data_IF_986519065267
#
_entry.id   IF_986519065267
#
_cell.length_a   1.000
_cell.length_b   1.000
_cell.length_c   1.000
_cell.angle_alpha   90.00
_cell.angle_beta   90.00
_cell.angle_gamma   90.00
#
_symmetry.space_group_name_H-M   'P 1'
#
loop_
_entity.id
_entity.type
_entity.pdbx_description
1 polymer ?
#
# COMPACT_ATOMS: atom_id res chain seq x y z
N UNK A 1 44.21 26.86 -30.40
CA UNK A 1 42.93 27.35 -29.82
C UNK A 1 42.41 25.90 -29.78
N UNK A 2 42.37 25.45 -28.84
CA UNK A 2 42.21 23.80 -28.83
C UNK A 2 40.51 24.37 -27.96
N UNK A 3 39.50 23.63 -28.47
CA UNK A 3 37.94 23.83 -27.52
C UNK A 3 37.90 23.12 -26.24
N UNK A 4 37.26 23.63 -25.38
CA UNK A 4 37.34 23.42 -24.25
C UNK A 4 36.18 21.91 -24.21
N UNK A 5 36.09 21.49 -25.05
CA UNK A 5 34.80 20.07 -25.30
C UNK A 5 35.49 18.95 -24.40
N UNK A 6 36.60 18.46 -23.84
CA UNK A 6 37.14 17.53 -23.49
C UNK A 6 36.84 17.48 -21.97
N UNK A 7 37.56 18.12 -21.38
CA UNK A 7 37.03 18.60 -20.30
C UNK A 7 35.44 18.49 -19.74
N UNK A 8 34.52 19.43 -20.14
CA UNK A 8 33.36 19.48 -19.63
C UNK A 8 32.39 18.09 -20.13
N UNK A 9 33.01 16.93 -21.23
CA UNK A 9 32.30 15.78 -21.11
C UNK A 9 32.88 14.64 -19.88
N UNK A 10 33.90 14.86 -19.84
CA UNK A 10 34.54 14.50 -18.40
C UNK A 10 33.90 14.46 -16.89
N UNK A 11 33.70 15.73 -17.07
CA UNK A 11 32.85 16.06 -16.12
C UNK A 11 31.74 15.51 -15.90
N UNK A 12 30.82 15.45 -17.42
CA UNK A 12 29.17 14.84 -17.06
C UNK A 12 29.51 13.78 -16.68
N UNK A 13 30.34 12.68 -17.81
CA UNK A 13 30.47 11.62 -17.38
C UNK A 13 30.20 11.01 -16.23
N UNK A 14 31.70 11.75 -15.19
CA UNK A 14 31.89 11.73 -14.04
C UNK A 14 30.13 11.79 -13.11
N UNK A 15 29.46 12.75 -13.92
CA UNK A 15 28.13 13.20 -12.72
C UNK A 15 27.46 11.96 -13.44
N UNK A 16 26.93 11.57 -14.23
CA UNK A 16 26.46 10.02 -14.90
C UNK A 16 26.82 9.09 -13.82
N UNK A 17 28.28 8.91 -13.71
CA UNK A 17 28.82 7.64 -13.22
C UNK A 17 27.94 7.52 -11.44
N UNK A 18 28.07 9.37 -10.65
CA UNK A 18 28.24 8.93 -9.50
C UNK A 18 26.60 8.45 -9.52
N UNK A 19 25.65 9.34 -10.29
CA UNK A 19 23.95 8.90 -10.64
C UNK A 19 23.90 8.02 -10.48
N UNK A 20 24.24 7.17 -11.55
CA UNK A 20 23.96 5.32 -11.53
C UNK A 20 24.97 4.43 -10.56
N UNK A 21 26.15 5.38 -9.95
CA UNK A 21 26.25 4.62 -8.54
C UNK A 21 25.52 4.39 -7.38
N UNK A 22 24.68 5.75 -6.95
CA UNK A 22 23.49 6.03 -6.00
C UNK A 22 22.75 4.88 -6.12
N UNK A 23 22.24 5.12 -7.26
CA UNK A 23 20.66 4.67 -8.07
C UNK A 23 20.73 2.67 -7.77
N UNK A 24 21.91 2.02 -7.97
CA UNK A 24 22.57 0.93 -7.82
C UNK A 24 22.81 0.94 -6.54
N UNK A 25 23.17 1.55 -5.13
CA UNK A 25 23.32 1.22 -4.15
C UNK A 25 22.20 1.09 -3.56
N UNK A 26 20.95 2.23 -3.60
CA UNK A 26 19.79 2.29 -3.43
C UNK A 26 18.42 0.97 -4.11
N UNK A 27 19.26 0.23 -5.26
CA UNK A 27 18.33 -0.56 -5.68
C UNK A 27 18.63 -2.18 -4.75
N UNK A 28 20.09 -2.22 -4.28
CA UNK A 28 20.54 -3.16 -3.85
C UNK A 28 19.94 -3.58 -2.42
N UNK A 29 20.15 -2.03 -1.65
CA UNK A 29 19.45 -2.14 -0.49
C UNK A 29 17.88 -1.71 -0.21
N UNK A 30 17.54 -1.79 -1.27
CA UNK A 30 15.87 -1.90 -1.46
C UNK A 30 15.37 -3.55 -1.66
N UNK A 31 16.24 -4.35 -2.69
CA UNK A 31 16.02 -5.34 -3.13
C UNK A 31 16.61 -6.45 -1.81
N UNK A 32 17.90 -5.88 -1.50
CA UNK A 32 18.39 -7.01 -0.36
C UNK A 32 16.99 -7.22 1.25
N UNK A 33 16.32 -6.12 0.97
CA UNK A 33 15.21 -5.79 2.08
C UNK A 33 13.82 -6.49 1.74
N UNK A 34 13.50 -6.78 0.07
CA UNK A 34 12.71 -6.66 -0.04
C UNK A 34 12.77 -8.63 -0.13
N UNK A 35 13.78 -8.93 -0.63
CA UNK A 35 13.92 -10.49 -0.43
C UNK A 35 13.95 -11.05 0.95
N UNK A 36 14.73 -10.28 1.84
CA UNK A 36 14.77 -10.62 3.29
C UNK A 36 12.83 -10.35 3.77
N UNK A 37 12.32 -9.41 2.86
CA UNK A 37 10.69 -9.49 3.56
C UNK A 37 10.30 -10.82 2.89
N UNK A 38 10.12 -11.37 2.14
CA UNK A 38 9.44 -12.19 1.35
C UNK A 38 9.91 -13.59 1.73
N UNK A 39 11.20 -13.38 2.45
CA UNK A 39 12.05 -15.36 3.12
C UNK A 39 11.32 -15.43 3.96
N UNK A 40 10.95 -14.07 5.19
CA UNK A 40 10.44 -13.67 6.05
C UNK A 40 8.98 -14.08 6.21
N UNK A 41 8.52 -14.18 5.07
CA UNK A 41 6.99 -13.70 4.83
C UNK A 41 6.26 -12.84 5.48
N UNK A 42 6.97 -11.74 5.59
CA UNK A 42 6.44 -10.04 5.93
C UNK A 42 5.96 -9.61 4.37
N UNK A 43 6.35 -9.80 2.92
CA UNK A 43 6.17 -9.49 1.94
C UNK A 43 5.60 -11.23 1.53
N UNK A 44 4.15 -11.28 1.49
CA UNK A 44 3.73 -11.78 1.08
C UNK A 44 2.70 -10.97 -0.15
N UNK A 45 2.75 -11.68 -1.65
CA UNK A 45 1.62 -11.35 -2.28
C UNK A 45 0.60 -11.71 -1.96
N UNK A 46 -0.72 -10.51 -1.26
CA UNK A 46 -1.96 -10.80 -1.03
C UNK A 46 -2.42 -10.66 -2.47
N UNK A 47 -2.66 -12.12 -2.66
CA UNK A 47 -3.80 -12.24 -3.74
C UNK A 47 -5.02 -11.61 -3.14
N UNK A 48 -5.09 -10.26 -2.91
CA UNK A 48 -6.51 -9.41 -3.08
C UNK A 48 -7.04 -10.37 -4.69
N UNK A 49 -7.04 -11.72 -4.20
CA UNK A 49 -9.03 -11.87 -4.77
C UNK A 49 -9.91 -10.65 -4.04
N UNK A 50 -10.58 -10.12 -4.55
CA UNK A 50 -11.91 -9.28 -4.61
C UNK A 50 -12.59 -10.29 -3.32
N UNK A 51 -12.32 -9.15 -1.98
CA UNK A 51 -12.74 -9.73 -1.28
C UNK A 51 -14.09 -10.49 -1.14
N UNK A 52 -14.11 -11.75 -1.01
CA UNK A 52 -15.08 -12.78 -1.72
C UNK A 52 -16.49 -12.82 -0.93
N UNK A 53 -16.92 -11.59 -0.88
CA UNK A 53 -18.44 -10.81 -0.15
C UNK A 53 -19.43 -11.96 -0.22
N UNK A 54 -19.17 -13.26 -0.91
CA UNK A 54 -19.53 -14.33 -0.49
C UNK A 54 -19.46 -15.24 0.95
N UNK A 55 -18.47 -15.12 1.31
CA UNK A 55 -18.76 -15.35 2.86
C UNK A 55 -19.04 -14.44 3.34
N UNK A 56 -20.69 -14.61 3.34
CA UNK A 56 -21.69 -14.11 4.28
C UNK A 56 -21.65 -14.19 5.96
N UNK A 57 -21.35 -12.97 6.53
CA UNK A 57 -20.39 -12.92 7.90
C UNK A 57 -21.05 -14.28 8.73
N UNK A 58 -22.79 -14.68 8.45
CA UNK A 58 -23.61 -15.21 9.24
C UNK A 58 -23.13 -16.68 8.76
N UNK A 59 -22.77 -17.01 7.67
CA UNK A 59 -22.46 -18.71 7.32
C UNK A 59 -21.20 -19.04 8.03
N UNK A 60 -21.27 -19.62 8.93
CA UNK A 60 -20.18 -20.48 10.10
C UNK A 60 -19.86 -22.15 9.32
N UNK A 61 -19.18 -22.62 10.45
CA UNK A 61 -19.18 -23.71 10.50
C UNK A 61 -20.24 -24.66 10.36
N UNK A 62 -21.27 -24.44 11.38
CA UNK A 62 -22.69 -24.95 11.34
C UNK A 62 -23.16 -25.28 10.03
N UNK A 63 -23.58 -24.42 9.57
CA UNK A 63 -23.87 -24.25 7.93
C UNK A 63 -22.92 -24.87 6.79
N UNK A 64 -21.75 -24.93 7.03
CA UNK A 64 -20.92 -25.75 6.16
C UNK A 64 -21.31 -27.15 6.09
N UNK A 65 -21.46 -27.78 7.69
CA UNK A 65 -21.26 -29.22 8.37
C UNK A 65 -22.63 -29.58 8.04
N UNK A 66 -24.04 -28.34 8.00
CA UNK A 66 -25.43 -28.79 7.43
C UNK A 66 -25.45 -29.18 6.18
N UNK A 67 -24.58 -28.08 5.45
CA UNK A 67 -24.88 -28.80 3.51
C UNK A 67 -24.19 -29.43 3.57
N UNK A 68 -22.89 -30.20 4.16
CA UNK A 68 -22.34 -31.48 3.77
C UNK A 68 -22.98 -33.08 4.53
N UNK A 69 -24.10 -32.72 5.18
CA UNK A 69 -25.52 -33.72 5.74
C UNK A 69 -26.21 -33.73 4.58
N UNK A 70 -26.54 -32.42 3.64
CA UNK A 70 -27.36 -32.50 2.65
C UNK A 70 -26.86 -33.34 0.99
N UNK A 71 -25.33 -32.76 1.05
CA UNK A 71 -24.87 -34.02 0.02
C UNK A 71 -24.65 -35.40 0.59
N UNK A 72 -24.35 -35.64 1.62
CA UNK A 72 -24.59 -37.04 1.84
C UNK A 72 -25.51 -37.90 1.70
N UNK A 73 -26.74 -37.21 1.81
CA UNK A 73 -28.09 -38.10 1.71
C UNK A 73 -28.71 -37.52 0.64
N UNK A 74 -28.17 -36.66 -0.31
CA UNK A 74 -28.33 -36.59 -1.83
C UNK A 74 -27.72 -38.04 -2.07
N UNK A 75 -26.61 -38.02 -1.79
CA UNK A 75 -25.78 -39.18 -2.59
C UNK A 75 -26.30 -40.79 -2.00
N UNK A 76 -26.92 -41.25 -0.67
CA UNK A 76 -27.13 -41.97 -0.30
C UNK A 76 -28.54 -42.28 -1.17
N UNK A 77 -29.77 -41.14 -1.59
CA UNK A 77 -30.22 -41.56 -2.44
C UNK A 77 -30.54 -41.68 -3.84
N UNK A 78 -29.20 -41.10 -4.75
CA UNK A 78 -28.99 -41.71 -6.02
C UNK A 78 -29.09 -43.50 -5.76
N UNK A 79 -28.10 -43.61 -4.44
CA UNK A 79 -27.29 -44.87 -4.61
C UNK A 79 -28.53 -45.78 -4.28
N UNK A 80 -29.45 -46.00 -3.70
CA UNK A 80 -30.87 -46.32 -3.27
C UNK A 80 -31.85 -46.03 -4.17
N UNK A 81 -31.30 -46.11 -5.45
CA UNK A 81 -32.44 -45.23 -6.60
C UNK A 81 -33.44 -44.46 -6.31
N UNK A 82 -33.60 -43.82 -5.38
CA UNK A 82 -34.46 -42.81 -5.37
C UNK A 82 -36.12 -43.49 -4.11
N UNK A 83 -35.35 -44.60 -3.39
CA UNK A 83 -36.82 -44.95 -2.26
C UNK A 83 -36.78 -44.14 -1.75
N UNK A 84 -38.38 -44.13 -1.19
CA UNK A 84 -39.30 -43.38 -0.21
C UNK A 84 -38.81 -42.90 1.23
N UNK A 85 -38.06 -44.25 1.44
CA UNK A 85 -37.15 -44.04 3.24
C UNK A 85 -36.07 -42.69 3.04
N UNK A 86 -35.13 -42.68 1.75
CA UNK A 86 -34.29 -41.87 1.71
C UNK A 86 -34.78 -40.74 0.70
N UNK A 87 -35.60 -40.76 0.10
CA UNK A 87 -36.78 -39.34 -0.27
C UNK A 87 -36.70 -38.51 1.43
N UNK A 88 -37.59 -38.99 1.70
CA UNK A 88 -38.27 -38.29 3.13
C UNK A 88 -37.08 -38.02 3.68
N UNK A 89 -35.87 -38.79 4.07
CA UNK A 89 -34.39 -38.01 4.35
C UNK A 89 -33.96 -37.45 3.59
N UNK A 90 -33.86 -37.25 2.83
CA UNK A 90 -33.02 -36.30 1.75
C UNK A 90 -34.19 -34.38 1.83
N UNK A 91 -35.23 -34.72 1.64
CA UNK A 91 -36.24 -33.64 1.88
C UNK A 91 -36.29 -33.11 3.39
N UNK A 92 -35.89 -33.86 4.37
CA UNK A 92 -36.17 -33.30 5.82
C UNK A 92 -34.64 -32.55 5.97
N UNK A 93 -33.83 -33.52 5.78
CA UNK A 93 -32.29 -32.66 5.94
C UNK A 93 -32.12 -31.27 5.26
N UNK A 94 -32.62 -31.37 3.96
CA UNK A 94 -32.96 -29.77 3.09
C UNK A 94 -33.50 -28.71 3.87
N UNK A 95 -34.80 -29.26 4.10
CA UNK A 95 -35.64 -28.75 4.76
C UNK A 95 -34.99 -27.51 6.22
N UNK A 96 -34.61 -28.50 6.58
CA UNK A 96 -33.26 -28.44 8.47
C UNK A 96 -32.09 -27.78 8.13
N UNK A 97 -31.59 -27.79 6.85
CA UNK A 97 -30.41 -26.58 6.02
C UNK A 97 -31.11 -24.89 5.73
N UNK A 98 -32.56 -25.65 5.01
CA UNK A 98 -32.97 -23.96 4.41
C UNK A 98 -33.25 -23.49 5.89
N UNK A 99 -33.97 -24.21 6.73
CA UNK A 99 -34.68 -22.92 8.17
C UNK A 99 -33.15 -22.58 8.45
N UNK A 100 -31.86 -23.27 9.08
CA UNK A 100 -30.73 -23.05 9.55
C UNK A 100 -30.43 -21.87 8.92
N UNK A 101 -30.45 -21.39 7.45
CA UNK A 101 -29.86 -20.50 6.98
C UNK A 101 -30.50 -19.42 7.06
N UNK A 102 -32.21 -19.46 7.08
CA UNK A 102 -32.77 -18.32 7.18
C UNK A 102 -32.77 -17.84 8.48
N UNK A 103 -32.57 -18.34 9.57
CA UNK A 103 -31.76 -18.14 11.13
C UNK A 103 -30.99 -17.74 10.78
N UNK A 104 -29.93 -17.92 10.57
CA UNK A 104 -28.36 -17.25 10.99
C UNK A 104 -28.86 -16.08 9.91
N UNK A 105 -29.20 -16.03 8.61
CA UNK A 105 -29.20 -14.52 8.09
C UNK A 105 -30.08 -13.48 8.79
N UNK A 106 -31.49 -13.71 9.15
CA UNK A 106 -32.33 -13.10 10.15
C UNK A 106 -31.41 -12.82 11.61
N UNK A 107 -30.67 -13.72 12.22
CA UNK A 107 -30.13 -13.29 13.56
C UNK A 107 -29.14 -12.26 12.98
N UNK A 108 -28.25 -12.11 12.21
CA UNK A 108 -27.10 -10.96 11.71
C UNK A 108 -28.03 -9.82 11.17
N UNK A 109 -28.61 -9.80 10.34
CA UNK A 109 -29.15 -8.98 10.22
C UNK A 109 -29.50 -7.81 11.28
N UNK A 110 -30.99 -8.99 12.52
CA UNK A 110 -30.98 -8.00 13.53
C UNK A 110 -29.92 -7.67 14.50
N UNK A 111 -28.81 -8.22 14.59
CA UNK A 111 -27.70 -7.96 15.41
C UNK A 111 -27.14 -6.58 14.42
N UNK A 112 -26.64 -6.29 13.17
CA UNK A 112 -26.26 -5.44 12.69
C UNK A 112 -27.67 -4.21 13.37
N UNK A 113 -28.92 -4.35 12.80
CA UNK A 113 -29.51 -3.22 13.00
C UNK A 113 -29.71 -2.90 14.80
N UNK A 114 -29.44 -3.67 15.64
CA UNK A 114 -29.08 -3.37 17.52
C UNK A 114 -27.73 -2.49 17.22
N UNK A 115 -26.35 -2.78 16.52
CA UNK A 115 -25.18 -2.11 16.02
C UNK A 115 -25.63 -0.45 15.76
N UNK A 116 -26.44 -0.31 14.86
CA UNK A 116 -26.68 0.87 14.48
C UNK A 116 -27.59 1.74 14.90
N UNK A 117 -28.26 1.10 15.95
CA UNK A 117 -29.47 2.01 16.81
C UNK A 117 -28.66 2.04 18.39
N UNK A 118 -27.78 1.18 18.43
CA UNK A 118 -26.97 1.11 20.02
C UNK A 118 -25.42 1.32 19.41
N UNK A 119 -24.89 2.70 18.67
CA UNK A 119 -23.03 2.27 18.60
C UNK A 119 -22.75 2.57 19.97
N UNK A 120 -21.56 2.04 19.99
CA UNK A 120 -20.64 2.00 21.22
C UNK A 120 -19.59 3.23 21.34
N UNK A 121 -19.40 3.79 19.75
CA UNK A 121 -18.32 4.82 19.69
C UNK A 121 -18.69 5.52 18.23
N UNK A 122 -18.14 6.23 17.68
CA UNK A 122 -18.21 7.03 16.49
C UNK A 122 -17.75 5.60 15.51
N UNK A 123 -16.40 5.12 15.88
CA UNK A 123 -15.42 3.90 14.95
C UNK A 123 -16.34 2.67 15.13
N UNK A 124 -17.01 2.04 15.92
CA UNK A 124 -18.18 1.31 15.99
C UNK A 124 -18.94 1.30 14.90
N UNK A 125 -19.29 2.44 14.44
CA UNK A 125 -20.49 2.67 13.58
C UNK A 125 -19.67 2.97 12.76
N UNK A 126 -19.45 3.38 12.11
CA UNK A 126 -18.77 3.48 10.97
C UNK A 126 -18.04 2.19 10.52
N UNK A 127 -17.55 1.03 11.29
CA UNK A 127 -17.34 -0.26 10.76
C UNK A 127 -18.63 -1.46 10.34
N UNK A 128 -19.55 -0.90 10.99
CA UNK A 128 -20.90 -1.52 11.35
C UNK A 128 -21.52 -0.98 10.15
N UNK A 129 -21.66 0.26 9.43
CA UNK A 129 -22.17 0.65 8.27
C UNK A 129 -21.26 0.23 6.88
N UNK A 130 -19.79 -0.09 7.31
CA UNK A 130 -19.20 -0.04 6.11
C UNK A 130 -19.89 -1.52 5.48
N UNK A 131 -20.22 -2.36 5.86
CA UNK A 131 -20.48 -3.67 5.76
C UNK A 131 -22.00 -3.39 4.81
N UNK A 132 -22.51 -2.59 4.89
CA UNK A 132 -23.40 -1.97 3.68
C UNK A 132 -23.51 -1.57 2.78
N UNK A 133 -22.25 -0.05 2.48
CA UNK A 133 -20.95 0.48 1.75
C UNK A 133 -21.02 -0.53 0.64
N UNK A 134 -21.88 -0.46 0.15
CA UNK A 134 -21.44 -1.37 -1.89
C UNK A 134 -20.43 -0.17 -2.02
N UNK A 135 -19.23 -0.80 -1.74
CA UNK A 135 -18.46 -0.28 -2.48
C UNK A 135 -18.30 -0.40 -3.78
N UNK A 136 -19.13 0.81 -4.61
CA UNK A 136 -18.90 0.83 -6.36
C UNK A 136 -17.77 1.34 -6.62
N UNK A 137 -16.93 0.10 -6.75
CA UNK A 137 -15.56 0.33 -7.49
C UNK A 137 -15.79 1.08 -8.72
N UNK A 138 -16.30 2.33 -9.13
CA UNK A 138 -16.19 3.00 -10.42
C UNK A 138 -14.11 3.03 -10.27
N UNK A 139 -13.95 2.38 -10.39
CA UNK A 139 -12.18 2.10 -10.39
C UNK A 139 -12.23 2.67 -12.45
N UNK A 140 -11.86 4.11 -12.47
CA UNK A 140 -11.56 4.42 -13.68
C UNK A 140 -12.80 5.21 -14.20
N UNK A 141 -13.23 6.07 -13.66
CA UNK A 141 -14.56 6.78 -14.24
C UNK A 141 -13.17 8.08 -14.99
N UNK A 142 -12.39 8.39 -15.13
CA UNK A 142 -11.82 9.10 -15.64
C UNK A 142 -10.25 8.63 -16.59
N UNK A 143 -10.23 8.32 -18.04
CA UNK A 143 -8.67 8.11 -18.31
C UNK A 143 -7.59 8.63 -18.05
N UNK A 144 -6.38 7.44 -18.27
CA UNK A 144 -5.24 8.03 -17.77
C UNK A 144 -4.76 9.47 -18.64
N UNK A 145 -5.03 9.82 -19.78
CA UNK A 145 -4.97 10.30 -20.65
C UNK A 145 -5.04 11.83 -20.20
N UNK A 146 -6.68 12.25 -19.86
CA UNK A 146 -7.18 13.37 -18.92
C UNK A 146 -6.30 13.38 -17.98
N UNK A 147 -6.03 12.64 -16.98
CA UNK A 147 -5.31 12.96 -16.03
C UNK A 147 -3.42 13.87 -15.99
N UNK A 148 -3.43 12.82 -17.26
CA UNK A 148 -1.84 13.32 -17.74
C UNK A 148 -2.24 14.52 -18.13
N UNK A 149 -2.97 15.08 -19.06
CA UNK A 149 -2.92 16.43 -19.56
C UNK A 149 -3.29 17.25 -18.34
N UNK A 150 -4.55 17.19 -17.71
CA UNK A 150 -4.95 17.82 -16.39
C UNK A 150 -3.76 18.27 -15.99
N UNK A 151 -2.53 17.33 -15.63
CA UNK A 151 -1.50 17.73 -14.22
C UNK A 151 -0.87 18.51 -15.53
N UNK A 152 -0.44 18.49 -16.43
CA UNK A 152 0.30 19.20 -17.32
C UNK A 152 0.47 19.99 -17.87
N UNK A 153 -0.75 20.55 -17.48
CA UNK A 153 -1.80 21.63 -18.10
C UNK A 153 -1.62 23.40 -16.65
N UNK A 154 -1.50 22.44 -15.23
CA UNK A 154 -1.46 23.13 -14.25
C UNK A 154 0.03 22.92 -13.39
N UNK A 155 0.43 22.01 -13.56
CA UNK A 155 2.22 22.11 -13.30
C UNK A 155 2.98 22.68 -13.89
N UNK A 156 3.96 24.20 -13.70
CA UNK A 156 4.45 25.00 -14.13
C UNK A 156 5.52 23.61 -14.39
N UNK A 157 6.45 24.27 -15.87
CA UNK A 157 7.09 23.75 -16.48
C UNK A 157 8.56 23.93 -15.83
N UNK A 158 9.11 23.01 -15.49
CA UNK A 158 10.58 22.89 -14.28
C UNK A 158 11.82 23.82 -15.17
N UNK A 159 11.32 25.42 -15.02
CA UNK A 159 12.76 25.87 -15.19
C UNK A 159 13.55 25.64 -14.28
N UNK A 160 15.32 24.92 -15.02
CA UNK A 160 16.33 24.95 -13.88
C UNK A 160 17.06 26.56 -14.23
N UNK A 161 16.54 27.30 -13.58
CA UNK A 161 16.60 28.53 -13.51
C UNK A 161 18.35 28.19 -12.78
N UNK A 162 19.15 29.19 -13.49
CA UNK A 162 21.11 28.96 -13.22
C UNK A 162 20.76 30.14 -11.81
N UNK A 163 20.13 29.80 -10.94
CA UNK A 163 20.90 30.59 -9.74
C UNK A 163 22.15 30.24 -8.81
N UNK A 164 23.22 30.99 -9.52
CA UNK A 164 24.30 30.80 -8.35
C UNK A 164 23.63 31.21 -6.76
N UNK A 165 22.98 30.11 -6.53
CA UNK A 165 23.16 30.04 -5.04
C UNK A 165 24.26 30.99 -4.23
N UNK A 166 24.40 31.99 -3.51
CA UNK A 166 25.40 32.13 -2.46
C UNK A 166 25.59 31.38 -1.28
N UNK A 167 25.93 30.06 -1.52
CA UNK A 167 25.80 29.32 -0.29
C UNK A 167 26.43 29.57 0.96
N UNK A 168 25.46 29.91 1.74
CA UNK A 168 26.12 30.17 3.31
C UNK A 168 26.08 28.55 3.71
N UNK A 169 27.42 28.28 4.10
CA UNK A 169 27.58 27.25 4.79
C UNK A 169 26.95 27.26 5.99
N UNK A 170 26.22 26.30 6.70
CA UNK A 170 26.35 25.97 8.73
C UNK A 170 26.80 24.46 8.73
N UNK A 171 27.87 24.63 9.32
CA UNK A 171 28.97 23.70 10.16
C UNK A 171 28.04 22.28 10.71
N UNK A 172 26.79 23.05 10.86
CA UNK A 172 26.15 21.74 11.96
C UNK A 172 25.12 21.03 10.67
N UNK A 173 24.44 21.83 9.53
CA UNK A 173 23.50 21.16 8.55
C UNK A 173 24.55 20.43 7.97
N UNK A 174 25.53 20.98 7.73
CA UNK A 174 26.76 20.93 6.66
C UNK A 174 27.61 19.70 6.82
N UNK A 175 27.59 19.30 7.95
CA UNK A 175 28.17 17.93 8.81
C UNK A 175 27.56 16.82 8.31
N UNK A 176 28.53 15.87 8.56
CA UNK A 176 28.01 14.57 8.04
C UNK A 176 26.92 13.66 8.91
N UNK A 177 25.98 13.38 8.23
CA UNK A 177 24.90 12.41 9.27
C UNK A 177 25.12 11.31 9.57
N UNK A 178 24.85 11.26 11.28
CA UNK A 178 25.19 10.67 12.26
C UNK A 178 24.32 9.33 12.20
N UNK A 179 24.99 8.45 12.68
CA UNK A 179 24.17 6.96 13.24
C UNK A 179 23.08 7.38 14.20
N UNK A 180 23.31 8.69 15.12
CA UNK A 180 22.08 8.82 15.91
C UNK A 180 21.07 9.75 15.97
N UNK A 181 21.18 10.35 14.49
CA UNK A 181 20.48 11.20 13.72
C UNK A 181 19.53 9.95 13.11
N UNK A 182 19.89 9.12 12.18
CA UNK A 182 19.61 7.97 11.49
C UNK A 182 18.65 7.03 13.00
N UNK A 183 18.91 6.92 13.66
CA UNK A 183 18.07 5.72 14.94
C UNK A 183 16.98 6.90 15.37
N UNK A 184 17.12 8.24 15.67
CA UNK A 184 16.47 9.19 16.04
C UNK A 184 15.18 9.45 15.10
N UNK A 185 15.81 9.45 13.72
CA UNK A 185 14.43 9.53 12.69
C UNK A 185 14.27 8.19 12.56
N UNK A 186 14.44 6.83 12.84
CA UNK A 186 13.81 5.69 12.27
C UNK A 186 12.91 5.67 13.97
N UNK A 187 13.27 6.32 15.02
CA UNK A 187 12.27 5.64 16.30
C UNK A 187 11.22 6.65 16.26
N UNK A 188 11.22 7.66 15.35
CA UNK A 188 9.80 8.44 15.23
C UNK A 188 9.13 8.47 14.39
N UNK A 189 9.48 6.99 13.01
CA UNK A 189 8.91 6.86 12.33
C UNK A 189 7.53 5.84 12.60
N UNK A 190 6.27 6.46 12.39
CA UNK A 190 5.19 6.04 12.67
C UNK A 190 4.92 4.26 11.50
N UNK A 191 4.22 3.82 12.40
CA UNK A 191 4.02 1.98 12.32
C UNK A 191 2.18 2.78 11.06
N UNK A 192 2.54 1.57 10.32
CA UNK A 192 0.87 1.25 9.04
C UNK A 192 0.93 2.35 8.30
N UNK A 193 2.52 2.60 7.79
CA UNK A 193 2.08 4.06 6.52
C UNK A 193 2.33 2.95 5.51
N UNK A 194 1.76 3.81 4.55
CA UNK A 194 1.48 3.18 3.20
C UNK A 194 2.94 3.13 2.73
N UNK A 195 3.76 2.40 1.76
CA UNK A 195 4.68 2.69 1.20
C UNK A 195 4.46 3.42 0.08
N UNK A 196 5.79 3.47 -0.92
CA UNK A 196 5.23 4.03 -2.55
C UNK A 196 5.41 2.66 -3.18
N UNK A 197 6.26 3.27 -4.37
CA UNK A 197 6.09 2.43 -5.73
C UNK A 197 7.02 0.72 -5.30
N UNK A 198 8.16 0.57 -4.36
CA UNK A 198 9.20 -0.38 -3.78
C UNK A 198 8.03 -1.34 -3.03
N UNK A 199 7.04 -0.87 -2.01
CA UNK A 199 6.25 -1.67 -1.37
C UNK A 199 6.93 -1.73 0.32
N UNK A 200 7.83 -0.84 0.07
CA UNK A 200 8.38 -1.11 1.45
C UNK A 200 8.08 -0.10 2.42
N UNK A 201 7.17 -0.58 3.74
CA UNK A 201 6.76 0.23 4.95
C UNK A 201 7.89 0.45 5.66
N UNK A 202 7.26 1.77 6.56
CA UNK A 202 8.25 2.00 7.57
C UNK A 202 9.12 0.72 8.52
N UNK A 203 8.30 -0.09 8.83
CA UNK A 203 8.48 -1.29 9.86
C UNK A 203 9.75 -1.85 8.72
N UNK A 204 9.79 -1.96 8.34
CA UNK A 204 11.22 -2.47 7.48
C UNK A 204 12.52 -1.85 8.08
N UNK A 205 13.01 -1.04 7.88
CA UNK A 205 13.85 0.32 8.51
C UNK A 205 13.74 0.15 10.13
N UNK A 206 12.77 0.32 10.90
CA UNK A 206 12.71 -0.05 12.26
C UNK A 206 13.22 -1.52 12.65
N UNK A 207 12.61 -2.28 12.22
CA UNK A 207 13.21 -3.66 12.66
C UNK A 207 14.91 -4.12 11.39
N UNK A 208 15.03 -2.98 11.00
CA UNK A 208 16.51 -3.33 10.19
C UNK A 208 17.67 -3.72 11.34
N UNK A 209 18.80 -4.42 10.75
CA UNK A 209 19.87 -5.21 11.26
C UNK A 209 20.66 -3.59 11.60
N UNK A 210 21.64 -3.94 12.01
CA UNK A 210 22.72 -2.52 12.24
C UNK A 210 23.65 -2.85 10.62
N UNK A 211 23.47 -3.93 9.98
CA UNK A 211 24.40 -3.34 8.53
C UNK A 211 23.84 -2.99 7.93
N UNK A 212 21.94 -3.17 8.42
CA UNK A 212 20.91 -2.32 7.08
C UNK A 212 21.52 -0.82 7.78
N UNK A 213 21.32 -0.61 8.93
CA UNK A 213 21.65 1.40 9.50
C UNK A 213 23.17 1.68 9.13
N UNK A 214 24.41 0.92 8.91
CA UNK A 214 25.41 1.24 8.39
C UNK A 214 24.89 1.53 6.84
N UNK A 215 24.47 1.06 5.91
CA UNK A 215 24.34 0.88 4.46
C UNK A 215 23.56 2.02 4.14
N UNK A 216 21.88 2.42 5.06
CA UNK A 216 21.41 3.67 4.80
C UNK A 216 22.01 4.70 5.56
N UNK A 217 23.00 4.87 6.53
CA UNK A 217 23.95 5.72 7.19
C UNK A 217 24.94 6.21 5.55
N UNK A 218 25.09 5.23 4.93
CA UNK A 218 26.69 5.44 3.92
C UNK A 218 25.61 6.29 2.97
N UNK A 219 24.43 5.60 2.32
CA UNK A 219 23.98 6.05 1.62
C UNK A 219 23.32 7.60 1.13
N UNK A 220 22.48 7.73 2.69
CA UNK A 220 22.23 8.80 2.89
C UNK A 220 22.99 10.27 2.98
N UNK A 221 24.79 9.59 3.22
CA UNK A 221 25.78 10.47 3.15
C UNK A 221 26.27 10.60 2.06
N UNK A 222 25.86 9.90 1.59
CA UNK A 222 26.62 10.38 -0.31
C UNK A 222 25.76 10.66 -0.89
N UNK A 223 24.39 10.63 -0.45
CA UNK A 223 23.37 11.65 -1.13
C UNK A 223 23.41 13.09 -0.99
N UNK A 224 23.87 13.38 0.31
CA UNK A 224 24.31 14.98 1.21
C UNK A 224 25.09 15.38 0.37
N UNK A 225 26.23 14.78 0.38
CA UNK A 225 27.64 14.84 -0.22
C UNK A 225 27.63 15.17 -1.60
N UNK A 226 27.05 14.69 -2.66
CA UNK A 226 27.41 14.71 -3.60
C UNK A 226 25.98 15.53 -3.78
N UNK A 227 24.71 16.07 -3.42
CA UNK A 227 23.72 16.66 -4.03
C UNK A 227 22.54 15.84 -4.89
N UNK A 228 23.04 14.17 -5.50
CA UNK A 228 22.12 13.56 -5.89
C UNK A 228 21.41 12.70 -5.03
N UNK A 229 19.98 12.34 -5.49
CA UNK A 229 19.28 11.59 -4.79
C UNK A 229 19.26 10.09 -6.42
N UNK A 230 18.50 9.36 -5.07
CA UNK A 230 18.65 8.12 -6.27
C UNK A 230 16.85 8.46 -7.31
N UNK A 231 17.11 7.97 -8.37
CA UNK A 231 15.74 8.35 -9.40
C UNK A 231 14.16 7.94 -8.58
N UNK A 232 14.77 6.80 -7.94
CA UNK A 232 13.47 5.70 -7.43
C UNK A 232 12.92 7.09 -6.15
N UNK A 233 13.78 7.66 -5.66
CA UNK A 233 13.14 8.47 -4.58
C UNK A 233 12.06 9.95 -5.10
N UNK A 234 12.24 10.46 -6.42
CA UNK A 234 11.60 11.17 -7.07
C UNK A 234 10.29 10.51 -8.11
N UNK A 235 9.99 9.15 -7.97
CA UNK A 235 8.99 8.46 -8.25
C UNK A 235 8.16 8.44 -7.10
N UNK A 236 6.56 8.74 -7.56
CA UNK A 236 5.53 8.76 -7.06
C UNK A 236 4.28 7.59 -7.27
N UNK A 237 3.75 6.98 -6.52
CA UNK A 237 2.21 6.55 -7.21
C UNK A 237 1.12 7.15 -6.91
N UNK A 238 0.83 8.25 -7.58
CA UNK A 238 -0.51 9.07 -6.77
C UNK A 238 -1.98 8.60 -7.25
N UNK A 239 -2.93 8.48 -5.79
CA UNK A 239 -4.23 8.23 -5.71
C UNK A 239 -4.86 9.26 -5.69
N UNK A 240 -5.64 9.06 -6.72
CA UNK A 240 -7.39 10.37 -6.81
C UNK A 240 -8.06 10.07 -5.85
N UNK A 241 -8.14 10.73 -4.91
CA UNK A 241 -9.81 10.77 -3.54
C UNK A 241 -10.74 11.99 -4.28
N UNK A 242 -11.59 11.74 -5.00
CA UNK A 242 -12.68 12.47 -5.05
C UNK A 242 -13.04 12.74 -4.01
N UNK A 243 -13.24 14.32 -3.63
CA UNK A 243 -14.01 15.02 -2.85
C UNK A 243 -15.33 15.67 -2.94
N UNK A 244 -15.67 16.32 -4.34
CA UNK A 244 -17.16 16.97 -4.19
C UNK A 244 -17.43 17.03 -5.56
N UNK A 245 -18.50 17.08 -6.31
CA UNK A 245 -19.01 17.81 -7.77
C UNK A 245 -19.13 16.58 -8.68
N UNK A 246 -18.73 16.86 -9.69
CA UNK A 246 -19.05 15.60 -10.51
C UNK A 246 -17.69 14.83 -10.77
N UNK A 247 -18.05 13.21 -10.75
CA UNK A 247 -16.91 12.83 -10.74
C UNK A 247 -16.17 12.37 -12.11
N UNK A 248 -16.31 13.10 -13.10
CA UNK A 248 -15.70 12.78 -14.22
C UNK A 248 -14.93 14.27 -14.30
N UNK A 249 -14.77 14.63 -13.71
CA UNK A 249 -13.64 15.79 -13.47
C UNK A 249 -12.39 15.75 -12.88
N UNK A 250 -11.72 15.88 -13.49
CA UNK A 250 -10.52 15.88 -12.75
C UNK A 250 -10.22 16.63 -11.53
N UNK A 251 -10.04 18.02 -11.66
CA UNK A 251 -10.44 19.23 -10.94
C UNK A 251 -11.29 18.71 -9.58
N UNK A 252 -11.77 17.92 -9.82
CA UNK A 252 -12.68 17.42 -8.42
C UNK A 252 -12.62 16.77 -7.55
N UNK A 253 -11.31 16.13 -7.98
CA UNK A 253 -9.73 15.47 -6.93
C UNK A 253 -9.16 15.52 -5.99
N UNK A 254 -8.65 15.13 -5.22
CA UNK A 254 -7.46 15.39 -4.09
C UNK A 254 -6.01 14.34 -4.73
N UNK A 255 -5.34 15.00 -5.18
CA UNK A 255 -4.04 13.99 -5.49
C UNK A 255 -3.63 13.33 -4.25
N UNK A 256 -3.36 12.25 -4.17
CA UNK A 256 -1.92 11.96 -2.56
C UNK A 256 -1.55 11.18 -2.96
N UNK A 257 -0.22 12.04 -3.02
CA UNK A 257 1.09 11.01 -3.57
C UNK A 257 1.78 10.16 -2.85
N UNK A 258 2.22 8.75 -2.65
CA UNK A 258 2.50 8.00 -2.19
C UNK A 258 4.25 7.95 -2.75
N UNK A 259 4.99 8.88 -1.70
CA UNK A 259 6.75 8.47 -1.81
C UNK A 259 6.65 7.47 -1.25
N UNK A 260 8.36 6.34 -1.64
CA UNK A 260 9.04 5.62 -1.06
C UNK A 260 9.50 6.31 0.36
N UNK A 261 9.12 5.31 1.56
CA UNK A 261 9.58 5.67 2.79
C UNK A 261 11.16 5.17 3.38
N UNK A 262 12.21 5.00 2.47
CA UNK A 262 13.66 5.87 2.75
C UNK A 262 13.59 6.87 2.00
N UNK A 263 12.99 7.77 1.03
CA UNK A 263 12.95 9.06 0.88
C UNK A 263 12.62 9.88 2.03
N UNK A 264 11.47 9.73 2.39
CA UNK A 264 10.66 10.40 3.85
C UNK A 264 11.71 9.87 4.99
N UNK A 265 12.24 9.06 5.36
CA UNK A 265 12.97 8.77 6.33
C UNK A 265 14.63 9.91 5.98
N UNK A 266 15.22 10.22 4.45
CA UNK A 266 16.25 11.17 4.62
C UNK A 266 15.57 11.98 4.84
N UNK A 267 14.96 12.56 4.33
CA UNK A 267 13.67 14.50 4.72
C UNK A 267 13.48 14.17 6.23
N UNK A 268 13.54 13.06 7.07
CA UNK A 268 13.01 13.19 8.32
C UNK A 268 14.10 13.75 8.86
N UNK A 269 15.33 13.13 8.93
CA UNK A 269 16.15 13.55 9.43
C UNK A 269 16.90 15.00 8.93
N UNK A 270 16.89 15.23 7.76
CA UNK A 270 16.93 16.49 7.25
C UNK A 270 16.11 17.23 8.42
N UNK A 271 14.79 17.58 8.55
CA UNK A 271 14.53 18.11 9.10
C UNK A 271 14.67 17.93 10.77
N UNK A 272 14.78 17.11 10.89
CA UNK A 272 15.10 17.06 12.57
C UNK A 272 16.65 17.72 13.26
N UNK A 273 17.33 17.75 11.59
CA UNK A 273 18.48 18.43 12.24
C UNK A 273 18.32 20.35 12.48
#
# INVERSE_FOLDING_TARGET
MELPGNESLCFINKLEDIKLSIDDFNNAITEAVRSAAITCGMSRKIHITEPNFRDKPWYDLECRRSRLRVLQTLKELRNNHFGEYYRNKYHATRKTHSNLLKSKRKRHIDWIKFCMRHPKSTTSFWRTFNHFKSRSLNLNAIPLTTWEKFYADIMPHRFVTEHIFFIKTDEFLDSEITLNDLQTAIKALKNNKSPGIDGLQNEFWKNGSDELNASLLNLFNTVATTGFTPRAWSEIELFMLHKKGDSDQPGNYRGIALINTITKLFTRILYSR
#
